data_IF_687349605016
#
_entry.id   IF_687349605016
#
_cell.length_a   1.000
_cell.length_b   1.000
_cell.length_c   1.000
_cell.angle_alpha   90.00
_cell.angle_beta   90.00
_cell.angle_gamma   90.00
#
_symmetry.space_group_name_H-M   'P 1'
#
loop_
_entity.id
_entity.type
_entity.pdbx_description
1 polymer ?
#
# COMPACT_ATOMS: atom_id res chain seq x y z
N UNK A 1 28.57 1.23 6.23
CA UNK A 1 28.78 -0.06 5.38
C UNK A 1 28.51 -1.36 5.42
N UNK A 2 27.90 -2.05 4.88
CA UNK A 2 27.75 -3.83 5.02
C UNK A 2 29.31 -4.66 5.72
N UNK A 3 29.40 -5.35 6.39
CA UNK A 3 30.53 -5.66 6.36
C UNK A 3 30.45 -7.45 7.05
N UNK A 4 30.19 -8.25 6.44
CA UNK A 4 29.59 -9.44 6.27
C UNK A 4 30.79 -10.73 5.59
N UNK A 5 30.99 -11.31 6.02
CA UNK A 5 31.50 -13.07 5.09
C UNK A 5 30.47 -13.68 4.77
N UNK A 6 30.34 -14.14 3.42
CA UNK A 6 29.68 -14.89 2.91
C UNK A 6 28.80 -16.25 3.72
N UNK A 7 29.42 -16.81 4.78
CA UNK A 7 29.12 -18.01 5.99
C UNK A 7 28.07 -16.75 6.67
N UNK A 8 28.52 -15.54 6.98
CA UNK A 8 27.30 -14.50 7.74
C UNK A 8 26.23 -14.57 7.63
N UNK A 9 26.09 -13.84 5.84
CA UNK A 9 25.40 -13.53 5.35
C UNK A 9 24.25 -15.12 4.84
N UNK A 10 24.70 -16.17 4.90
CA UNK A 10 24.27 -17.29 4.71
C UNK A 10 23.24 -17.98 5.89
N UNK A 11 23.58 -17.43 7.21
CA UNK A 11 23.32 -17.63 8.50
C UNK A 11 21.83 -16.64 8.57
N UNK A 12 22.03 -15.58 8.21
CA UNK A 12 21.08 -14.38 8.25
C UNK A 12 19.98 -14.58 7.12
N UNK A 13 19.99 -15.46 5.81
CA UNK A 13 19.50 -15.95 4.90
C UNK A 13 18.89 -16.79 5.76
N UNK A 14 19.22 -17.95 6.14
CA UNK A 14 18.97 -19.17 6.59
C UNK A 14 19.43 -20.43 5.26
N UNK A 15 19.90 -20.07 4.38
CA UNK A 15 21.14 -20.51 4.03
C UNK A 15 22.03 -21.60 4.15
N UNK A 16 22.16 -22.83 4.07
CA UNK A 16 22.58 -23.62 4.03
C UNK A 16 23.94 -24.01 3.51
N UNK A 17 23.89 -24.00 1.97
CA UNK A 17 24.82 -24.38 0.90
C UNK A 17 24.95 -23.15 0.47
N UNK A 18 26.97 -22.87 0.81
CA UNK A 18 27.42 -21.46 0.01
C UNK A 18 29.25 -22.43 -0.57
N UNK A 19 29.64 -21.46 -1.40
CA UNK A 19 31.00 -21.99 -1.91
C UNK A 19 31.53 -20.64 -1.08
N UNK A 20 32.98 -20.74 -1.34
CA UNK A 20 33.57 -19.41 -0.90
C UNK A 20 33.34 -18.77 0.59
N UNK A 21 33.32 -19.43 1.57
CA UNK A 21 32.38 -18.58 3.05
C UNK A 21 32.97 -17.79 3.11
N UNK A 22 34.52 -17.76 3.31
CA UNK A 22 35.38 -16.47 3.90
C UNK A 22 35.39 -15.31 3.01
N UNK A 23 34.66 -15.08 1.74
CA UNK A 23 34.12 -14.29 1.09
C UNK A 23 33.72 -12.68 1.69
N UNK A 24 34.16 -11.67 1.49
CA UNK A 24 33.69 -10.37 1.91
C UNK A 24 32.86 -9.44 1.15
N UNK A 25 31.87 -9.57 1.81
CA UNK A 25 30.60 -8.87 1.02
C UNK A 25 30.25 -7.70 1.88
N UNK A 26 30.34 -6.61 1.44
CA UNK A 26 30.92 -5.16 1.33
C UNK A 26 29.45 -4.34 1.35
N UNK A 27 28.49 -4.59 0.29
CA UNK A 27 27.95 -3.89 -0.47
C UNK A 27 26.44 -5.21 -0.71
N UNK A 28 25.14 -4.60 -0.77
CA UNK A 28 24.34 -5.51 -1.65
C UNK A 28 23.95 -4.29 -2.80
N UNK A 29 23.75 -4.78 -4.09
CA UNK A 29 24.20 -4.42 -5.23
C UNK A 29 23.28 -5.02 -6.39
N UNK A 30 22.49 -4.31 -7.24
CA UNK A 30 21.99 -4.65 -8.38
C UNK A 30 23.06 -6.09 -9.34
N UNK A 31 22.92 -6.36 -10.51
CA UNK A 31 23.50 -7.22 -11.40
C UNK A 31 24.22 -6.47 -12.25
N UNK A 32 23.31 -5.27 -12.51
CA UNK A 32 24.03 -4.13 -13.73
C UNK A 32 24.96 -3.43 -12.41
N UNK A 33 24.84 -2.92 -11.56
CA UNK A 33 25.78 -1.94 -10.39
C UNK A 33 26.70 -3.08 -9.47
N UNK A 34 26.90 -4.40 -10.26
CA UNK A 34 27.93 -5.13 -9.66
C UNK A 34 29.56 -4.77 -9.45
N UNK A 35 30.17 -5.01 -8.21
CA UNK A 35 31.35 -4.82 -8.06
C UNK A 35 32.09 -5.41 -7.11
N UNK A 36 33.30 -5.25 -7.00
CA UNK A 36 34.22 -6.34 -6.24
C UNK A 36 33.80 -5.50 -4.38
N UNK A 37 33.54 -6.86 -3.84
CA UNK A 37 32.55 -6.50 -2.34
C UNK A 37 31.11 -6.80 -2.12
N UNK A 38 30.32 -6.31 -3.53
CA UNK A 38 29.09 -6.75 -3.67
C UNK A 38 28.48 -8.31 -4.13
N UNK A 39 27.20 -8.52 -3.03
CA UNK A 39 26.36 -9.24 -3.59
C UNK A 39 25.24 -9.00 -3.99
N UNK A 40 24.88 -9.78 -4.98
CA UNK A 40 23.54 -9.99 -5.87
C UNK A 40 22.61 -11.11 -5.78
N UNK A 41 21.47 -11.11 -6.37
CA UNK A 41 20.83 -11.73 -6.35
C UNK A 41 20.41 -12.52 -7.95
N UNK A 42 20.36 -13.84 -8.39
CA UNK A 42 19.62 -14.03 -9.55
C UNK A 42 18.00 -15.07 -9.21
N UNK A 43 17.15 -14.99 -9.80
CA UNK A 43 15.82 -16.12 -9.53
C UNK A 43 15.86 -16.77 -10.30
N UNK A 44 16.38 -17.09 -11.73
CA UNK A 44 16.43 -17.68 -12.75
C UNK A 44 17.53 -17.56 -13.52
N UNK A 45 18.31 -19.17 -14.10
CA UNK A 45 19.20 -18.99 -14.45
C UNK A 45 19.06 -18.93 -16.15
N UNK A 46 18.28 -18.44 -16.60
CA UNK A 46 17.81 -18.11 -17.56
C UNK A 46 18.38 -16.93 -18.30
N UNK A 47 19.34 -16.37 -17.44
CA UNK A 47 20.17 -15.19 -17.21
C UNK A 47 21.52 -15.30 -16.79
N UNK A 48 21.90 -16.58 -17.28
CA UNK A 48 23.74 -17.17 -17.21
C UNK A 48 24.45 -16.57 -17.53
N UNK A 49 23.95 -16.29 -19.04
CA UNK A 49 25.38 -15.48 -19.89
C UNK A 49 25.88 -14.07 -19.00
N UNK A 50 25.27 -13.00 -18.44
CA UNK A 50 25.32 -12.06 -17.34
C UNK A 50 26.06 -12.23 -16.76
N UNK A 51 26.55 -13.86 -16.18
CA UNK A 51 27.53 -13.63 -15.15
C UNK A 51 29.20 -13.76 -15.33
N UNK A 52 29.17 -14.27 -16.85
CA UNK A 52 30.48 -14.26 -17.38
C UNK A 52 31.41 -13.27 -16.69
N UNK A 53 30.61 -11.94 -16.90
CA UNK A 53 31.63 -10.67 -16.23
C UNK A 53 31.18 -10.07 -15.35
N UNK A 54 30.54 -10.66 -14.27
CA UNK A 54 30.00 -10.05 -13.47
C UNK A 54 30.53 -10.02 -12.37
N UNK A 55 30.88 -8.46 -11.73
CA UNK A 55 32.17 -8.17 -10.92
C UNK A 55 31.99 -8.42 -9.32
N UNK A 56 30.66 -8.70 -9.16
CA UNK A 56 30.27 -9.23 -7.83
C UNK A 56 31.50 -10.01 -7.24
N UNK A 57 31.54 -10.26 -6.07
CA UNK A 57 31.66 -11.02 -4.91
C UNK A 57 30.92 -12.19 -4.60
N UNK A 58 30.25 -12.36 -4.47
CA UNK A 58 29.01 -13.02 -3.95
C UNK A 58 27.37 -12.95 -4.60
N UNK A 59 26.96 -14.20 -5.05
CA UNK A 59 25.56 -14.23 -6.01
C UNK A 59 24.71 -15.22 -4.94
N UNK A 60 23.47 -14.73 -4.80
CA UNK A 60 22.23 -15.80 -4.56
C UNK A 60 21.62 -16.23 -5.59
N UNK A 61 21.89 -16.99 -6.03
CA UNK A 61 21.21 -18.27 -7.03
C UNK A 61 20.20 -19.47 -6.06
N UNK A 62 19.36 -19.84 -7.14
CA UNK A 62 17.88 -20.92 -6.78
C UNK A 62 19.22 -22.11 -6.63
N UNK A 63 18.11 -22.43 -5.53
CA UNK A 63 18.57 -23.99 -4.69
C UNK A 63 18.65 -25.29 -6.16
N UNK A 64 17.48 -25.08 -6.88
CA UNK A 64 17.69 -25.85 -8.26
C UNK A 64 18.81 -25.61 -8.94
N UNK A 65 19.58 -24.77 -8.81
CA UNK A 65 20.91 -24.35 -9.46
C UNK A 65 21.87 -25.13 -8.94
N UNK A 66 22.20 -26.13 -8.15
CA UNK A 66 22.85 -26.45 -7.51
C UNK A 66 23.58 -27.63 -8.30
N UNK A 67 24.64 -27.98 -8.63
CA UNK A 67 25.16 -28.89 -9.83
C UNK A 67 25.49 -28.65 -11.06
N UNK A 68 24.55 -27.56 -11.28
CA UNK A 68 24.52 -26.82 -12.48
C UNK A 68 26.05 -26.25 -12.82
N UNK A 69 26.57 -25.99 -14.08
CA UNK A 69 27.43 -24.95 -14.29
C UNK A 69 27.13 -23.73 -14.45
N UNK A 70 27.81 -23.04 -13.47
CA UNK A 70 27.54 -21.23 -13.41
C UNK A 70 28.63 -20.23 -13.40
N UNK A 71 28.58 -19.69 -14.69
CA UNK A 71 29.71 -19.03 -14.97
C UNK A 71 30.12 -17.96 -14.35
N UNK A 72 30.55 -17.85 -13.03
CA UNK A 72 30.95 -17.19 -12.38
C UNK A 72 32.05 -17.53 -11.11
N UNK A 73 32.80 -17.04 -11.09
CA UNK A 73 33.81 -17.04 -10.47
C UNK A 73 34.12 -16.43 -8.65
N UNK A 74 32.94 -15.44 -8.20
CA UNK A 74 32.29 -15.37 -6.93
C UNK A 74 32.13 -16.66 -6.48
N UNK A 75 31.88 -16.00 -4.82
CA UNK A 75 31.03 -17.21 -4.19
C UNK A 75 29.46 -17.19 -4.40
N UNK A 76 28.78 -18.34 -4.08
CA UNK A 76 27.62 -18.92 -4.76
C UNK A 76 26.67 -19.03 -3.12
N UNK A 77 25.88 -18.51 -2.93
CA UNK A 77 24.53 -18.90 -1.92
C UNK A 77 23.31 -19.51 -2.41
N UNK A 78 23.31 -20.78 -1.82
CA UNK A 78 22.05 -21.64 -2.69
C UNK A 78 21.18 -21.29 -1.91
N UNK A 79 19.27 -20.70 -2.07
CA UNK A 79 18.55 -20.20 -1.67
C UNK A 79 17.16 -20.83 -2.06
N UNK A 80 16.26 -21.07 -1.26
CA UNK A 80 14.84 -21.92 -1.75
C UNK A 80 14.51 -20.20 -2.44
N UNK A 81 14.25 -19.66 -2.02
CA UNK A 81 13.88 -18.21 -2.30
C UNK A 81 15.33 -17.06 -2.78
N UNK A 82 15.87 -16.79 -3.71
CA UNK A 82 17.23 -16.04 -3.93
C UNK A 82 16.56 -14.99 -3.23
N UNK A 83 15.64 -14.00 -3.85
CA UNK A 83 14.90 -12.69 -3.84
C UNK A 83 14.55 -12.77 -2.50
N UNK A 84 14.15 -13.62 -1.47
CA UNK A 84 14.00 -13.37 -0.54
C UNK A 84 15.25 -13.37 0.90
N UNK A 85 16.10 -13.95 0.37
CA UNK A 85 17.31 -14.32 1.33
C UNK A 85 18.00 -12.95 0.86
N UNK A 86 17.85 -12.17 -0.13
CA UNK A 86 18.08 -11.11 -0.35
C UNK A 86 17.51 -9.95 0.59
N UNK A 87 16.28 -9.52 0.41
CA UNK A 87 15.68 -8.60 1.38
C UNK A 87 15.79 -9.24 2.81
N UNK A 88 16.32 -10.25 3.12
CA UNK A 88 16.72 -10.52 4.44
C UNK A 88 18.11 -9.87 5.33
N UNK A 89 18.98 -10.23 4.64
CA UNK A 89 19.83 -8.96 3.75
C UNK A 89 19.94 -7.43 4.19
N UNK A 90 18.81 -7.06 2.92
CA UNK A 90 18.51 -5.79 3.25
C UNK A 90 18.23 -5.33 4.50
N UNK A 91 17.16 -6.23 5.11
CA UNK A 91 16.58 -5.96 6.44
C UNK A 91 17.71 -5.21 7.59
N UNK A 92 18.77 -6.43 7.43
CA UNK A 92 19.60 -6.72 8.15
C UNK A 92 20.55 -5.66 8.44
N UNK A 93 21.13 -5.02 7.16
CA UNK A 93 21.80 -3.70 6.64
C UNK A 93 20.95 -2.24 6.94
N UNK A 94 19.81 -2.38 6.74
CA UNK A 94 18.80 -1.50 7.27
C UNK A 94 18.80 -1.34 8.71
N UNK A 95 18.70 -2.55 9.52
CA UNK A 95 18.39 -2.38 11.11
C UNK A 95 19.81 -2.24 11.19
N UNK A 96 21.04 -1.85 11.05
CA UNK A 96 22.11 -1.52 11.29
C UNK A 96 22.44 -0.37 11.08
N UNK A 97 21.53 0.30 10.44
CA UNK A 97 21.80 1.91 9.99
C UNK A 97 20.96 2.65 10.73
N UNK A 98 19.65 1.72 11.24
CA UNK A 98 18.39 2.61 12.40
C UNK A 98 18.72 2.57 13.69
N UNK A 99 20.53 2.19 13.90
CA UNK A 99 20.51 2.29 15.32
C UNK A 99 20.29 3.67 16.32
N UNK A 100 18.83 3.55 16.64
CA UNK A 100 18.53 4.91 17.45
C UNK A 100 18.97 4.73 19.19
N UNK A 101 19.64 5.81 19.11
CA UNK A 101 19.91 5.63 20.93
C UNK A 101 18.81 6.59 21.51
N UNK A 102 18.70 5.66 22.82
CA UNK A 102 17.43 6.08 23.71
C UNK A 102 17.42 6.69 23.97
N UNK A 103 16.41 8.13 24.21
CA UNK A 103 16.67 9.51 25.08
C UNK A 103 15.74 10.11 24.28
N UNK A 104 15.53 11.19 25.43
CA UNK A 104 14.43 12.40 25.18
C UNK A 104 15.23 13.64 24.75
N UNK A 105 14.98 13.88 23.84
CA UNK A 105 15.76 15.47 23.40
C UNK A 105 15.29 16.67 24.05
N UNK A 106 15.71 17.32 24.51
CA UNK A 106 15.53 18.06 25.50
C UNK A 106 14.88 19.67 25.30
N UNK A 107 14.70 19.51 23.53
CA UNK A 107 13.51 20.38 23.56
C UNK A 107 12.40 19.63 23.28
N UNK A 108 12.19 18.32 23.76
CA UNK A 108 10.80 17.73 23.89
C UNK A 108 10.06 18.70 24.86
N UNK A 109 8.81 18.39 24.17
CA UNK A 109 7.69 18.71 25.46
C UNK A 109 7.06 17.23 25.64
N UNK A 110 7.04 17.10 26.95
CA UNK A 110 6.04 15.59 27.49
C UNK A 110 5.23 16.46 28.34
N UNK A 111 3.94 15.80 28.62
CA UNK A 111 3.60 16.23 29.54
C UNK A 111 3.81 14.78 30.77
N UNK A 112 3.79 15.67 32.08
CA UNK A 112 3.94 15.07 33.33
C UNK A 112 3.17 13.80 33.34
N UNK A 113 1.99 13.63 32.95
CA UNK A 113 1.27 12.47 32.93
C UNK A 113 1.41 11.50 31.90
N UNK A 114 2.34 11.84 31.05
CA UNK A 114 2.46 10.83 29.81
C UNK A 114 3.77 9.70 30.08
N UNK A 115 2.94 7.97 30.02
CA UNK A 115 3.81 7.42 29.84
C UNK A 115 4.42 6.90 29.17
N UNK A 116 5.91 6.78 29.18
CA UNK A 116 7.14 6.51 27.86
C UNK A 116 7.34 4.59 28.60
N UNK A 117 7.60 3.59 27.42
CA UNK A 117 8.48 2.50 27.79
C UNK A 117 9.72 2.65 28.09
N UNK A 118 10.32 1.54 28.13
CA UNK A 118 11.85 1.28 27.92
C UNK A 118 11.97 1.91 26.69
N UNK A 119 13.80 2.28 26.57
CA UNK A 119 14.37 2.56 25.43
C UNK A 119 13.22 3.21 24.60
N UNK A 120 12.32 4.17 25.06
CA UNK A 120 11.95 4.96 23.91
C UNK A 120 12.86 6.24 23.39
N UNK A 121 12.66 6.59 22.35
CA UNK A 121 13.56 7.88 21.58
C UNK A 121 12.68 8.83 21.38
N UNK A 122 12.94 10.02 21.76
CA UNK A 122 12.07 11.13 21.04
C UNK A 122 13.10 12.45 20.86
N UNK A 123 12.49 12.56 19.07
CA UNK A 123 12.77 13.80 18.28
C UNK A 123 12.97 14.85 19.11
N UNK A 124 14.13 15.86 18.84
CA UNK A 124 13.91 17.47 19.02
C UNK A 124 12.57 18.39 18.35
N UNK A 125 11.92 18.88 19.15
CA UNK A 125 10.36 19.49 19.18
C UNK A 125 8.46 18.57 18.91
N UNK A 126 9.37 17.68 19.69
CA UNK A 126 8.22 16.84 19.50
C UNK A 126 7.27 17.68 21.32
N UNK A 127 5.85 17.17 20.59
CA UNK A 127 5.01 17.33 21.69
C UNK A 127 4.07 16.14 21.76
N UNK A 128 3.92 15.50 23.40
CA UNK A 128 3.95 14.10 24.19
C UNK A 128 2.43 14.86 24.66
N UNK A 129 1.12 14.96 24.58
CA UNK A 129 0.30 15.51 25.28
C UNK A 129 -0.15 14.64 26.56
N UNK A 130 -0.74 15.00 27.43
CA UNK A 130 -1.34 14.18 28.96
C UNK A 130 -2.46 13.30 28.11
N UNK A 131 -1.71 12.03 29.19
CA UNK A 131 -2.25 10.53 28.90
C UNK A 131 -1.73 9.94 28.34
N UNK A 132 -0.70 10.26 27.13
CA UNK A 132 -0.39 9.30 25.77
C UNK A 132 0.80 8.56 26.82
N UNK A 133 0.09 7.38 25.90
CA UNK A 133 1.36 6.15 26.36
C UNK A 133 1.94 5.99 25.10
N UNK A 134 3.22 5.31 25.41
CA UNK A 134 4.21 5.51 24.32
C UNK A 134 4.80 3.72 24.41
N UNK A 135 4.77 2.68 23.59
CA UNK A 135 5.35 1.12 24.33
C UNK A 135 6.87 1.23 23.82
N UNK A 136 7.04 0.60 24.56
CA UNK A 136 9.09 0.06 24.28
C UNK A 136 9.78 -0.17 22.77
N UNK A 137 11.01 0.93 22.88
CA UNK A 137 11.76 0.33 21.97
C UNK A 137 11.02 1.41 20.78
N UNK A 138 9.79 2.47 21.10
CA UNK A 138 9.36 3.32 19.80
C UNK A 138 10.17 4.48 19.64
N UNK A 139 10.43 4.30 18.44
CA UNK A 139 10.99 5.68 18.03
C UNK A 139 10.25 7.09 17.68
N UNK A 140 10.33 7.97 18.19
CA UNK A 140 9.73 9.03 17.69
C UNK A 140 10.74 10.20 16.85
N UNK A 141 10.74 10.45 15.39
CA UNK A 141 11.44 11.50 14.99
C UNK A 141 11.13 13.11 15.52
N UNK A 142 11.75 14.18 15.14
CA UNK A 142 11.65 15.18 15.57
C UNK A 142 10.04 15.84 15.39
N UNK A 143 9.69 16.69 15.65
CA UNK A 143 8.62 17.99 15.11
C UNK A 143 7.43 17.09 14.91
N UNK A 144 6.99 16.02 15.91
CA UNK A 144 5.98 15.07 15.89
C UNK A 144 5.09 15.73 16.61
N UNK A 145 3.85 15.86 16.74
CA UNK A 145 2.91 15.51 17.68
C UNK A 145 1.85 14.45 17.89
N UNK A 146 1.61 14.29 19.31
CA UNK A 146 1.07 12.89 19.74
C UNK A 146 0.56 13.71 20.78
N UNK A 147 -1.23 13.45 20.76
CA UNK A 147 -2.27 14.29 20.88
C UNK A 147 -2.71 13.33 22.56
N UNK A 148 -3.63 13.84 23.39
CA UNK A 148 -4.17 13.39 24.48
C UNK A 148 -4.83 12.39 24.40
N UNK A 149 -4.43 11.00 25.74
CA UNK A 149 -4.26 9.91 25.67
C UNK A 149 -4.33 8.88 24.23
N UNK A 150 -3.38 8.97 23.68
CA UNK A 150 -2.96 8.84 22.39
C UNK A 150 -2.32 7.63 22.90
N UNK A 151 -2.58 5.98 22.15
CA UNK A 151 -1.75 5.17 22.64
C UNK A 151 -0.65 4.23 21.64
N UNK A 152 0.42 4.40 21.68
CA UNK A 152 1.59 3.76 20.71
C UNK A 152 1.86 2.26 20.98
N UNK A 153 1.57 1.75 20.51
CA UNK A 153 2.73 0.42 20.79
C UNK A 153 3.78 0.23 20.89
N UNK A 154 4.80 -0.97 21.08
CA UNK A 154 6.16 -1.16 21.16
C UNK A 154 6.84 -1.45 19.35
N UNK A 155 8.21 -1.00 19.50
CA UNK A 155 8.64 -1.03 18.78
C UNK A 155 8.50 -0.22 17.14
N UNK A 156 7.42 0.90 17.22
CA UNK A 156 6.95 1.67 16.24
C UNK A 156 8.21 2.70 15.75
N UNK A 157 7.90 3.12 14.78
CA UNK A 157 8.46 4.04 13.99
C UNK A 157 7.91 5.22 13.67
N UNK A 158 7.75 6.43 14.51
CA UNK A 158 6.97 7.82 14.09
C UNK A 158 7.88 8.94 13.03
N UNK A 159 7.72 9.04 12.00
CA UNK A 159 8.77 9.72 11.61
C UNK A 159 8.51 11.45 11.47
N UNK A 160 9.42 12.29 10.83
CA UNK A 160 9.15 13.71 11.18
C UNK A 160 7.93 14.60 10.77
N UNK A 161 7.19 15.02 11.73
CA UNK A 161 6.39 15.89 11.07
C UNK A 161 5.01 14.97 11.46
N UNK A 162 4.72 13.77 11.81
CA UNK A 162 3.53 13.46 11.95
C UNK A 162 2.86 14.00 13.12
N UNK A 163 1.34 13.78 12.83
CA UNK A 163 0.35 14.01 13.63
C UNK A 163 -0.47 12.65 14.30
N UNK A 164 -0.61 12.85 15.30
CA UNK A 164 -1.79 11.46 16.05
C UNK A 164 -2.46 12.39 16.15
N UNK A 165 -3.78 12.55 16.37
CA UNK A 165 -4.55 13.08 17.36
C UNK A 165 -5.10 12.39 18.34
N UNK A 166 -6.23 12.89 19.23
CA UNK A 166 -6.08 13.08 20.79
C UNK A 166 -6.94 11.41 20.30
N UNK A 167 -6.87 10.37 21.31
CA UNK A 167 -7.21 9.07 21.70
C UNK A 167 -7.08 7.72 20.64
N UNK A 168 -6.60 8.04 19.39
CA UNK A 168 -5.73 7.33 18.36
C UNK A 168 -4.89 6.08 18.86
N UNK A 169 -5.27 5.36 18.73
CA UNK A 169 -4.80 4.19 18.94
C UNK A 169 -3.82 3.37 17.85
N UNK A 170 -2.33 2.97 18.49
CA UNK A 170 -1.66 2.64 17.39
C UNK A 170 -0.94 1.51 17.82
N UNK A 171 -0.97 -0.32 17.36
CA UNK A 171 -0.96 -1.17 18.24
C UNK A 171 1.24 -1.66 17.51
N UNK A 172 1.14 -2.47 18.00
CA UNK A 172 2.94 -2.90 17.63
C UNK A 172 3.21 -3.00 16.22
N UNK A 173 4.41 -2.68 16.70
CA UNK A 173 5.36 -2.63 14.99
C UNK A 173 4.80 -1.36 13.57
N UNK A 174 4.02 -0.55 14.06
CA UNK A 174 3.16 0.69 13.11
C UNK A 174 4.53 1.33 12.61
N UNK A 175 4.48 1.62 11.73
CA UNK A 175 5.14 2.72 10.78
C UNK A 175 4.50 3.62 10.44
N UNK A 176 4.72 5.31 10.79
CA UNK A 176 4.46 6.31 9.54
C UNK A 176 5.57 7.67 9.26
N UNK A 177 5.06 7.58 8.13
CA UNK A 177 6.10 8.00 7.47
C UNK A 177 5.82 9.75 7.53
N UNK A 178 7.29 10.28 7.07
CA UNK A 178 6.98 11.93 7.49
C UNK A 178 5.54 12.71 6.90
N UNK A 179 5.45 13.40 7.67
CA UNK A 179 3.84 14.16 7.34
C UNK A 179 2.34 13.15 7.22
N UNK A 180 2.26 12.14 8.06
CA UNK A 180 1.24 11.28 8.17
C UNK A 180 0.03 12.03 8.87
N UNK A 181 -0.99 12.03 8.96
CA UNK A 181 -1.63 12.50 10.00
C UNK A 181 -3.06 11.68 10.20
N UNK A 182 -2.86 11.27 11.51
CA UNK A 182 -3.94 9.74 11.91
C UNK A 182 -4.97 11.08 12.83
N UNK A 183 -6.25 10.90 12.30
CA UNK A 183 -7.21 10.99 13.35
C UNK A 183 -7.15 12.48 13.26
N UNK A 184 -7.34 12.53 11.89
CA UNK A 184 -8.14 14.44 11.47
C UNK A 184 -9.44 14.13 11.51
N UNK A 185 -10.28 15.25 11.88
CA UNK A 185 -11.71 15.14 11.64
C UNK A 185 -12.31 14.74 10.57
N UNK A 186 -13.03 13.67 10.10
CA UNK A 186 -13.57 13.16 8.93
C UNK A 186 -14.90 14.93 8.53
N UNK A 187 -14.36 14.29 6.84
CA UNK A 187 -15.55 15.43 6.14
C UNK A 187 -16.84 14.98 6.24
N UNK A 188 -17.71 15.66 7.76
CA UNK A 188 -19.19 15.85 7.72
C UNK A 188 -20.10 16.79 7.65
N UNK A 189 -20.95 17.23 7.29
CA UNK A 189 -21.84 18.29 7.34
C UNK A 189 -23.08 18.23 6.80
N UNK A 190 -23.62 18.14 7.22
CA UNK A 190 -25.24 18.76 7.44
C UNK A 190 -26.00 19.90 6.91
N UNK A 191 -26.98 20.00 5.78
CA UNK A 191 -27.27 21.24 5.27
C UNK A 191 -28.79 21.84 6.46
N UNK A 192 -28.31 22.73 7.05
CA UNK A 192 -29.52 22.85 7.76
C UNK A 192 -29.30 24.82 8.18
N UNK A 193 -30.58 25.16 7.47
CA UNK A 193 -31.10 26.61 7.81
C UNK A 193 -29.74 27.90 7.06
N UNK A 194 -30.23 26.89 5.91
CA UNK A 194 -29.48 27.92 4.56
C UNK A 194 -28.01 27.32 4.53
N UNK A 195 -27.50 26.91 5.70
CA UNK A 195 -25.41 26.76 5.72
C UNK A 195 -25.53 25.04 5.92
N UNK A 196 -24.02 24.98 5.54
CA UNK A 196 -23.51 23.82 5.79
C UNK A 196 -22.99 23.78 7.79
N UNK A 197 -23.64 23.07 8.29
CA UNK A 197 -23.17 23.10 9.91
C UNK A 197 -22.17 21.33 9.58
N UNK A 198 -21.11 21.87 10.25
CA UNK A 198 -19.89 20.89 10.82
C UNK A 198 -21.33 19.82 11.73
N UNK A 199 -20.76 18.25 11.14
CA UNK A 199 -20.97 17.42 12.70
C UNK A 199 -19.69 17.18 13.03
N UNK A 200 -19.42 17.12 13.92
CA UNK A 200 -18.31 16.61 15.13
C UNK A 200 -18.18 15.25 14.90
N UNK A 201 -16.95 14.75 15.28
CA UNK A 201 -16.30 13.94 14.69
C UNK A 201 -15.32 13.26 16.07
N UNK A 202 -16.31 12.54 16.77
CA UNK A 202 -16.27 12.36 18.51
C UNK A 202 -15.29 11.04 18.67
N UNK A 203 -15.09 10.18 17.51
CA UNK A 203 -14.51 8.93 17.30
C UNK A 203 -13.01 9.01 17.62
N UNK A 204 -12.10 7.76 16.90
CA UNK A 204 -10.80 7.92 16.71
C UNK A 204 -10.67 7.20 15.47
N UNK A 205 -9.06 6.88 15.66
CA UNK A 205 -8.46 5.56 14.63
C UNK A 205 -7.72 5.06 15.22
N UNK A 206 -7.84 3.31 14.69
CA UNK A 206 -7.43 2.62 15.20
C UNK A 206 -6.40 1.63 14.38
N UNK A 207 -5.36 1.23 14.17
CA UNK A 207 -4.20 1.29 13.79
C UNK A 207 -4.09 -0.37 14.39
N UNK A 208 -4.10 -1.57 13.36
CA UNK A 208 -3.49 -2.69 13.63
C UNK A 208 -1.82 -2.62 13.97
N UNK A 209 -1.39 -3.95 14.18
CA UNK A 209 -0.13 -4.60 14.35
C UNK A 209 0.41 -4.19 12.90
N UNK A 210 1.85 -4.18 12.59
CA UNK A 210 2.77 -4.21 11.40
C UNK A 210 1.98 -2.90 10.36
N UNK A 211 1.23 -2.29 10.62
CA UNK A 211 0.35 -1.51 9.70
C UNK A 211 1.65 -0.13 9.39
N UNK A 212 1.58 0.38 8.09
CA UNK A 212 2.93 1.28 7.31
C UNK A 212 1.57 2.14 6.54
N UNK A 213 2.03 3.15 7.11
CA UNK A 213 1.70 4.68 6.44
C UNK A 213 1.77 5.31 5.98
N UNK A 214 2.68 5.51 4.50
CA UNK A 214 3.50 6.15 4.10
C UNK A 214 2.96 7.87 4.19
N UNK A 215 4.18 8.97 3.68
CA UNK A 215 3.90 10.37 3.63
C UNK A 215 2.82 10.54 3.17
N UNK A 216 2.66 11.88 4.12
CA UNK A 216 1.47 12.70 3.73
C UNK A 216 -0.02 11.70 3.49
N UNK A 217 -0.10 10.86 3.88
CA UNK A 217 -1.51 9.71 4.03
C UNK A 217 -2.31 10.44 5.34
N UNK A 218 -3.35 10.58 4.88
CA UNK A 218 -4.63 11.37 5.93
C UNK A 218 -5.45 10.38 6.30
N UNK A 219 -5.44 9.60 7.72
CA UNK A 219 -6.52 8.68 7.65
C UNK A 219 -7.56 9.44 9.26
N UNK A 220 -8.80 9.70 8.41
CA UNK A 220 -9.91 10.90 9.53
C UNK A 220 -10.43 9.87 10.68
N UNK A 221 -10.73 10.27 11.63
CA UNK A 221 -11.18 9.51 12.66
C UNK A 221 -12.86 9.35 12.26
N UNK A 222 -13.16 8.74 13.18
CA UNK A 222 -15.09 8.39 12.96
C UNK A 222 -15.28 9.33 13.21
N UNK A 223 -16.65 9.81 12.96
CA UNK A 223 -17.90 10.13 13.68
C UNK A 223 -18.09 10.00 14.88
N UNK A 224 -18.62 8.38 15.19
CA UNK A 224 -18.74 8.13 16.55
C UNK A 224 -17.77 6.42 16.27
N UNK A 225 -17.46 5.98 17.17
CA UNK A 225 -16.31 4.33 17.66
C UNK A 225 -15.08 5.01 16.62
N UNK A 226 -14.69 4.16 15.79
CA UNK A 226 -13.38 3.93 15.29
C UNK A 226 -13.41 3.86 13.68
N UNK A 227 -12.17 4.36 13.02
CA UNK A 227 -11.78 4.46 11.96
C UNK A 227 -10.85 2.90 12.00
N UNK A 228 -10.66 1.94 11.72
CA UNK A 228 -9.79 1.12 11.60
C UNK A 228 -9.59 0.56 10.89
N UNK A 229 -7.60 0.69 10.93
CA UNK A 229 -7.11 -0.21 9.82
C UNK A 229 -6.53 -1.68 10.49
N UNK A 230 -6.55 -2.85 9.74
CA UNK A 230 -6.57 -4.62 10.08
C UNK A 230 -4.88 -4.62 10.16
N UNK A 231 -4.45 -5.55 10.67
CA UNK A 231 -2.70 -5.86 10.53
C UNK A 231 -2.27 -5.97 9.44
N UNK A 232 -0.72 -5.41 9.50
CA UNK A 232 -0.01 -5.78 8.31
C UNK A 232 -0.58 -4.94 6.93
N UNK A 233 -1.21 -4.28 7.07
CA UNK A 233 -2.26 -2.84 5.61
C UNK A 233 -0.74 -2.27 5.37
N UNK A 234 -0.94 -1.90 4.26
CA UNK A 234 0.23 -0.65 3.74
C UNK A 234 0.09 -0.11 2.92
N UNK A 235 -0.08 1.27 3.38
CA UNK A 235 -0.82 2.34 2.57
C UNK A 235 0.33 3.50 2.21
N UNK A 236 0.21 3.70 0.79
CA UNK A 236 1.21 4.52 0.08
C UNK A 236 0.95 5.74 0.54
N UNK A 237 1.96 6.62 -0.48
CA UNK A 237 1.34 8.24 -0.25
C UNK A 237 0.34 8.57 -0.95
N UNK A 238 -0.17 10.20 -0.07
CA UNK A 238 -0.94 10.83 -0.51
C UNK A 238 -2.38 10.04 -0.56
N UNK A 239 -2.97 8.78 0.54
CA UNK A 239 -3.69 8.48 0.36
C UNK A 239 -4.56 8.71 1.52
N UNK A 240 -6.29 9.04 1.13
CA UNK A 240 -6.92 9.82 2.32
C UNK A 240 -7.97 8.55 2.25
N UNK A 241 -8.19 8.48 3.45
CA UNK A 241 -9.38 7.63 4.47
C UNK A 241 -9.96 8.29 4.81
N UNK A 242 -11.21 8.50 4.32
CA UNK A 242 -12.58 9.14 5.43
C UNK A 242 -12.68 8.47 6.45
N UNK A 243 -13.73 8.79 7.30
CA UNK A 243 -14.21 8.69 8.78
C UNK A 243 -15.39 7.21 8.87
N UNK A 244 -15.19 6.48 9.34
CA UNK A 244 -15.52 5.48 9.84
C UNK A 244 -15.05 4.09 8.86
N UNK A 245 -14.30 4.29 8.29
CA UNK A 245 -13.41 3.30 7.08
C UNK A 245 -13.24 2.49 7.98
N UNK A 246 -13.52 0.82 7.52
CA UNK A 246 -13.08 -0.54 8.38
C UNK A 246 -12.13 -0.98 7.46
N UNK A 247 -10.77 -1.00 7.33
CA UNK A 247 -9.81 -2.12 6.37
C UNK A 247 -9.31 -2.87 6.90
N UNK A 248 -9.66 -4.13 6.67
CA UNK A 248 -9.21 -5.31 7.17
C UNK A 248 -7.80 -6.05 6.77
N UNK A 249 -7.29 -7.13 6.56
CA UNK A 249 -5.49 -7.28 7.27
C UNK A 249 -5.20 -7.74 6.17
N UNK A 250 -3.62 -7.33 5.90
CA UNK A 250 -2.94 -7.63 4.39
C UNK A 250 -3.05 -6.70 3.36
N UNK A 251 -4.04 -5.80 3.37
CA UNK A 251 -4.80 -4.60 2.12
C UNK A 251 -3.61 -3.61 1.83
N UNK A 252 -3.66 -3.66 0.61
CA UNK A 252 -2.69 -2.69 -0.48
C UNK A 252 -3.43 -1.37 -1.37
N UNK A 253 -3.04 -0.33 -0.23
CA UNK A 253 -3.22 0.93 -1.24
C UNK A 253 -2.25 1.95 -1.47
N UNK A 254 -2.52 2.04 -2.78
CA UNK A 254 -1.14 2.55 -3.52
C UNK A 254 -1.74 3.76 -3.70
N UNK A 255 -0.45 4.65 -3.90
CA UNK A 255 -0.37 6.06 -4.03
C UNK A 255 -1.97 7.01 -4.27
N UNK A 256 -2.11 7.90 -3.85
CA UNK A 256 -3.30 8.67 -4.01
C UNK A 256 -4.86 7.63 -4.55
N UNK A 257 -4.82 6.77 -3.65
CA UNK A 257 -6.20 6.14 -3.10
C UNK A 257 -6.45 6.64 -2.43
N UNK A 258 -8.28 7.37 -2.73
CA UNK A 258 -9.14 7.92 -1.84
C UNK A 258 -10.50 6.86 -1.66
N UNK A 259 -10.66 6.70 -0.46
CA UNK A 259 -11.64 6.21 0.25
C UNK A 259 -12.41 6.60 1.22
N UNK A 260 -14.11 7.15 0.35
CA UNK A 260 -14.68 7.67 0.86
C UNK A 260 -15.18 6.83 2.20
N UNK A 261 -16.15 7.62 3.43
CA UNK A 261 -16.52 7.31 4.59
C UNK A 261 -17.18 5.93 4.48
N UNK A 262 -17.11 5.39 5.61
CA UNK A 262 -18.33 4.48 5.84
C UNK A 262 -18.04 3.06 4.96
N UNK A 263 -17.19 2.75 4.04
CA UNK A 263 -16.71 2.31 3.63
C UNK A 263 -15.73 0.70 4.04
N UNK A 264 -16.52 -0.07 3.75
CA UNK A 264 -15.86 -1.85 4.12
C UNK A 264 -14.89 -2.64 3.18
N UNK A 265 -13.84 -2.33 3.62
CA UNK A 265 -12.88 -2.93 2.87
C UNK A 265 -12.08 -4.21 3.70
N UNK A 266 -12.53 -5.58 2.89
CA UNK A 266 -12.11 -6.56 3.25
C UNK A 266 -10.36 -7.15 3.36
N UNK A 267 -10.37 -8.37 3.49
CA UNK A 267 -8.48 -8.67 3.90
C UNK A 267 -7.87 -9.11 2.35
N UNK A 268 -6.82 -8.86 2.52
CA UNK A 268 -5.61 -8.74 1.22
C UNK A 268 -6.34 -8.17 0.01
N UNK A 269 -6.66 -6.76 0.35
CA UNK A 269 -7.30 -5.98 -1.07
C UNK A 269 -6.16 -5.82 -1.30
N UNK A 270 -6.42 -5.18 -2.65
CA UNK A 270 -5.60 -4.43 -3.44
C UNK A 270 -6.05 -3.32 -4.34
N UNK A 271 -5.96 -1.87 -3.72
CA UNK A 271 -6.52 -0.52 -4.42
C UNK A 271 -4.89 -0.22 -5.31
N UNK A 272 -4.78 -0.60 -6.69
CA UNK A 272 -3.76 0.75 -7.75
C UNK A 272 -3.87 1.69 -7.59
N UNK A 273 -2.67 2.46 -7.93
CA UNK A 273 -2.63 4.12 -7.63
C UNK A 273 -4.33 4.96 -8.14
N UNK A 274 -4.33 5.85 -7.44
CA UNK A 274 -5.72 7.22 -8.19
C UNK A 274 -6.68 6.26 -8.12
N UNK A 275 -7.08 5.05 -7.33
CA UNK A 275 -8.35 4.63 -7.51
C UNK A 275 -9.12 5.44 -6.36
N UNK A 276 -10.88 5.46 -6.64
CA UNK A 276 -11.52 6.37 -5.85
C UNK A 276 -12.72 5.04 -5.30
N UNK A 277 -12.91 5.23 -4.23
CA UNK A 277 -14.05 4.25 -3.78
C UNK A 277 -14.87 5.65 -3.19
N UNK A 278 -16.45 5.37 -3.70
CA UNK A 278 -17.58 6.00 -3.45
C UNK A 278 -17.55 5.64 -1.88
N UNK A 279 -18.57 6.53 -1.34
CA UNK A 279 -19.21 5.82 0.40
C UNK A 279 -20.20 5.15 0.49
N UNK A 280 -20.48 4.43 1.72
CA UNK A 280 -21.04 3.47 1.94
C UNK A 280 -21.30 1.97 1.16
N UNK A 281 -20.03 1.41 0.75
CA UNK A 281 -20.05 0.68 0.14
C UNK A 281 -19.28 -0.53 0.80
N UNK A 282 -18.86 -1.70 0.32
CA UNK A 282 -18.28 -3.21 0.77
C UNK A 282 -17.44 -3.68 -0.62
N UNK A 283 -16.34 -3.77 0.12
CA UNK A 283 -15.29 -4.37 -1.02
C UNK A 283 -14.33 -5.97 -0.35
N UNK A 284 -14.90 -7.08 -0.99
CA UNK A 284 -14.60 -8.07 -0.72
C UNK A 284 -13.16 -8.66 -1.10
N UNK A 285 -13.06 -9.88 0.19
CA UNK A 285 -11.50 -9.99 0.31
C UNK A 285 -10.58 -10.12 -0.67
N UNK A 286 -9.96 -9.90 -0.80
CA UNK A 286 -8.53 -10.29 -1.94
C UNK A 286 -9.46 -9.85 -3.28
N UNK A 287 -10.12 -8.44 -2.81
CA UNK A 287 -10.39 -7.98 -4.60
C UNK A 287 -9.35 -7.22 -4.74
N UNK A 288 -9.24 -7.16 -6.15
CA UNK A 288 -8.40 -5.84 -6.74
C UNK A 288 -9.05 -4.70 -7.93
N UNK A 289 -8.51 -3.80 -7.58
CA UNK A 289 -8.73 -2.41 -8.36
C UNK A 289 -7.82 -2.06 -8.90
N UNK A 290 -7.79 -2.05 -10.47
CA UNK A 290 -6.74 -1.50 -11.65
C UNK A 290 -6.47 0.27 -11.35
N UNK A 291 -5.42 0.69 -11.85
CA UNK A 291 -5.30 2.13 -11.40
C UNK A 291 -6.45 3.05 -11.94
N UNK A 292 -6.30 3.95 -11.55
CA UNK A 292 -7.49 5.35 -11.79
C UNK A 292 -9.03 4.81 -11.80
N UNK A 293 -9.31 4.03 -11.48
CA UNK A 293 -10.39 3.60 -11.44
C UNK A 293 -11.85 4.09 -10.46
N UNK A 294 -12.36 4.02 -10.88
CA UNK A 294 -13.74 4.68 -9.93
C UNK A 294 -14.73 4.16 -9.82
N UNK A 295 -14.77 3.40 -8.60
CA UNK A 295 -15.87 2.00 -7.79
C UNK A 295 -17.05 2.94 -7.30
N UNK A 296 -18.69 2.46 -7.97
CA UNK A 296 -19.39 3.23 -7.22
C UNK A 296 -20.12 2.34 -6.84
N UNK A 297 -19.87 0.77 -6.60
CA UNK A 297 -20.87 -0.18 -6.11
C UNK A 297 -19.64 -0.60 -5.36
N UNK A 298 -20.49 -2.15 -4.60
CA UNK A 298 -19.30 -3.12 -3.58
C UNK A 298 -18.69 -4.03 -4.73
N UNK A 299 -18.03 -4.56 -4.41
CA UNK A 299 -17.23 -5.88 -5.33
C UNK A 299 -17.17 -6.69 -4.57
N UNK A 300 -17.43 -7.93 -4.87
CA UNK A 300 -17.25 -9.30 -4.26
C UNK A 300 -15.94 -9.78 -4.14
N UNK A 301 -15.61 -10.37 -3.25
CA UNK A 301 -15.03 -11.07 -3.29
C UNK A 301 -14.16 -11.79 -4.08
N UNK A 302 -12.81 -11.75 -4.11
CA UNK A 302 -11.52 -12.25 -5.18
C UNK A 302 -12.57 -11.96 -6.41
N UNK A 303 -12.87 -10.59 -6.98
CA UNK A 303 -13.01 -10.03 -8.35
C UNK A 303 -11.70 -8.84 -8.59
N UNK A 304 -11.69 -8.62 -9.58
CA UNK A 304 -11.10 -7.74 -10.02
C UNK A 304 -11.68 -6.79 -11.22
N UNK A 305 -11.56 -5.96 -10.52
CA UNK A 305 -12.45 -4.30 -11.39
C UNK A 305 -11.43 -3.49 -12.11
N UNK A 306 -11.57 -3.08 -12.98
CA UNK A 306 -11.03 -2.20 -14.13
C UNK A 306 -12.09 -1.19 -14.87
N UNK A 307 -11.56 0.07 -14.94
CA UNK A 307 -12.11 1.33 -15.47
C UNK A 307 -11.68 2.17 -16.48
N UNK A 308 -10.18 1.78 -16.68
CA UNK A 308 -9.55 2.81 -17.14
C UNK A 308 -7.98 2.37 -18.08
N UNK A 309 -8.01 2.55 -19.37
CA UNK A 309 -6.44 3.03 -19.94
C UNK A 309 -6.44 3.47 -20.47
N UNK A 310 -5.21 4.47 -20.97
CA UNK A 310 -4.69 5.20 -21.31
C UNK A 310 -4.90 4.71 -22.94
N UNK A 311 -4.84 5.31 -23.86
CA UNK A 311 -5.35 5.30 -25.36
C UNK A 311 -4.74 6.58 -26.50
N UNK A 312 -4.28 5.85 -27.35
CA UNK A 312 -3.79 7.16 -28.54
C UNK A 312 -4.69 7.86 -28.57
N UNK A 313 -4.28 9.60 -28.52
CA UNK A 313 -5.38 10.31 -27.89
C UNK A 313 -6.34 10.41 -29.43
N UNK A 314 -5.77 10.39 -30.80
CA UNK A 314 -6.87 10.31 -31.89
C UNK A 314 -8.00 9.13 -31.85
N UNK A 315 -7.80 7.78 -30.77
CA UNK A 315 -8.72 6.50 -30.69
C UNK A 315 -9.64 7.32 -29.64
N UNK A 316 -9.03 7.67 -28.79
CA UNK A 316 -9.82 7.91 -27.28
C UNK A 316 -10.92 9.31 -27.76
N UNK A 317 -10.54 10.10 -28.38
CA UNK A 317 -11.97 11.04 -28.79
C UNK A 317 -12.59 10.39 -29.63
N UNK A 318 -12.33 9.08 -30.79
CA UNK A 318 -13.18 8.33 -31.37
C UNK A 318 -14.28 7.74 -30.71
N UNK A 319 -13.86 7.09 -29.60
CA UNK A 319 -14.17 6.44 -28.91
C UNK A 319 -15.44 7.46 -27.47
N UNK A 320 -15.28 9.01 -27.53
CA UNK A 320 -15.33 9.39 -26.80
C UNK A 320 -16.87 9.95 -27.77
N UNK A 321 -16.69 10.03 -28.62
CA UNK A 321 -17.59 10.67 -29.63
C UNK A 321 -18.70 9.39 -29.55
N UNK A 322 -18.79 8.21 -30.11
CA UNK A 322 -19.33 7.07 -30.39
C UNK A 322 -20.24 6.96 -28.86
N UNK A 323 -19.35 6.88 -27.81
CA UNK A 323 -20.11 6.92 -26.44
C UNK A 323 -21.19 7.98 -26.24
N UNK A 324 -21.31 9.44 -26.78
CA UNK A 324 -22.23 10.08 -26.99
C UNK A 324 -23.19 10.01 -27.70
N UNK A 325 -23.13 9.14 -28.96
CA UNK A 325 -23.81 8.63 -29.48
C UNK A 325 -25.09 7.24 -29.16
N UNK A 326 -24.32 6.75 -28.32
CA UNK A 326 -24.71 5.25 -27.70
C UNK A 326 -26.09 5.30 -27.36
N UNK A 327 -26.86 6.32 -26.67
CA UNK A 327 -27.94 6.19 -26.29
C UNK A 327 -29.18 6.52 -27.50
N UNK A 328 -28.75 7.50 -28.75
CA UNK A 328 -29.66 7.39 -29.19
C UNK A 328 -29.69 6.57 -30.23
N UNK A 329 -28.20 5.88 -30.88
CA UNK A 329 -28.09 4.40 -31.43
C UNK A 329 -29.44 3.39 -30.73
N UNK A 330 -29.07 3.43 -29.52
CA UNK A 330 -29.86 2.37 -28.68
C UNK A 330 -31.25 2.31 -28.63
N UNK A 331 -32.20 3.54 -29.14
CA UNK A 331 -33.40 3.89 -29.35
C UNK A 331 -33.63 3.11 -30.90
N UNK A 332 -32.42 4.15 -31.54
CA UNK A 332 -32.93 3.07 -33.02
C UNK A 332 -32.73 1.98 -33.08
N UNK A 333 -32.19 1.12 -32.49
CA UNK A 333 -31.90 0.09 -32.55
C UNK A 333 -32.83 -0.88 -31.82
N UNK A 334 -33.64 -0.18 -30.55
CA UNK A 334 -34.88 -0.70 -30.04
C UNK A 334 -36.18 -0.87 -31.25
N UNK A 335 -36.10 0.30 -31.65
CA UNK A 335 -37.31 0.74 -33.04
C UNK A 335 -37.31 -0.30 -34.15
N UNK A 336 -35.94 -0.43 -34.25
CA UNK A 336 -35.37 -1.49 -35.62
C UNK A 336 -35.67 -2.84 -35.05
N UNK A 337 -35.73 -3.29 -34.15
CA UNK A 337 -35.93 -4.59 -33.45
C UNK A 337 -37.40 -4.79 -33.68
N UNK A 338 -38.01 -3.69 -33.17
CA UNK A 338 -39.16 -3.88 -32.73
C UNK A 338 -39.94 -4.38 -33.83
N UNK A 339 -39.98 -3.27 -35.30
CA UNK A 339 -39.74 -3.59 -36.64
C UNK A 339 -39.80 -4.82 -37.39
N UNK A 340 -38.77 -5.43 -36.94
CA UNK A 340 -38.71 -6.53 -37.38
C UNK A 340 -39.32 -7.89 -36.81
N UNK A 341 -39.74 -7.69 -35.06
CA UNK A 341 -40.74 -8.44 -34.79
C UNK A 341 -42.23 -8.53 -35.53
N UNK A 342 -42.05 -7.19 -35.81
CA UNK A 342 -43.64 -7.08 -36.21
C UNK A 342 -43.64 -7.61 -38.02
N UNK A 343 -42.88 -7.54 -38.52
CA UNK A 343 -42.43 -8.16 -40.19
C UNK A 343 -42.40 -9.85 -40.65
N UNK A 344 -42.11 -10.05 -38.95
CA UNK A 344 -41.56 -11.51 -38.80
C UNK A 344 -43.34 -12.31 -38.91
N UNK A 345 -44.12 -11.53 -38.53
CA UNK A 345 -45.49 -11.86 -37.70
C UNK A 345 -46.24 -11.34 -38.44
N UNK A 346 -45.68 -11.05 -39.66
CA UNK A 346 -46.96 -10.66 -41.20
C UNK A 346 -47.04 -11.99 -41.72
N UNK A 347 -48.19 -11.96 -42.41
CA UNK A 347 -48.60 -13.04 -43.51
C UNK A 347 -47.83 -12.37 -44.88
N UNK A 348 -47.50 -13.47 -45.83
CA UNK A 348 -46.74 -13.23 -46.94
C UNK A 348 -46.91 -11.62 -48.00
N UNK A 349 -48.54 -11.47 -47.87
CA UNK A 349 -49.21 -10.55 -48.08
C UNK A 349 -49.17 -8.99 -47.36
N UNK A 350 -48.92 -9.71 -46.34
CA UNK A 350 -48.77 -8.15 -45.25
C UNK A 350 -47.50 -8.12 -45.29
N UNK A 351 -46.51 -8.25 -45.53
CA UNK A 351 -45.07 -8.41 -45.78
C UNK A 351 -44.75 -7.58 -47.41
N UNK A 352 -45.65 -8.06 -48.28
CA UNK A 352 -45.60 -7.30 -49.52
C UNK A 352 -45.83 -6.29 -49.36
N UNK A 353 -47.43 -5.97 -48.65
CA UNK A 353 -47.89 -4.53 -48.47
C UNK A 353 -46.86 -3.54 -48.07
N UNK A 354 -46.02 -3.91 -46.82
CA UNK A 354 -45.62 -3.27 -45.71
C UNK A 354 -44.47 -2.87 -46.81
N UNK A 355 -43.94 -3.34 -47.36
CA UNK A 355 -42.36 -3.07 -48.31
C UNK A 355 -42.93 -2.11 -49.75
N UNK A 356 -43.95 -1.90 -50.34
CA UNK A 356 -44.70 -1.25 -51.29
C UNK A 356 -45.53 0.24 -50.45
N UNK A 357 -45.23 0.52 -49.31
CA UNK A 357 -45.66 1.10 -48.43
C UNK A 357 -47.30 1.38 -48.79
N UNK A 358 -48.05 0.64 -48.56
CA UNK A 358 -49.33 0.20 -48.87
C UNK A 358 -50.32 -0.32 -47.93
#
# INVERSE_FOLDING_TARGET
MLKLTVAEAAKITGTQDVSKPDTAVTALCSLEEAHEGGLCYLTSLEKADLLKDLKASALIVPESAKGQEIPFNGALLYAKNPEWAFILLMKYADAQKQKHTPGIHPTAVISGSAKLGANVSVGAYTVIEDGAQIGDNTVIFPQCYIGKNVSVGKNCYIYPQVVIREECVLKDYVILQAGAKIGSDGFGFTFHDGRHQKIPQIGNVVLGNDVEVQSNTCIDRAKISSTVIGDNTKIDNLVQIGHNVHVGMSSIMCAQVGVAGTTEIGNGVILAGQVGLAGHMSIGDRAQVGAQSGVMSSIPAGQTYFGYPAMPQREAFKLQTILRKLPEMHKEFRTFKKQLEETKNLSFFGKLKKLLGL
#
